data_IF_598889484267
#
_entry.id   IF_598889484267
#
_cell.length_a   1.000
_cell.length_b   1.000
_cell.length_c   1.000
_cell.angle_alpha   90.00
_cell.angle_beta   90.00
_cell.angle_gamma   90.00
#
_symmetry.space_group_name_H-M   'P 1'
#
loop_
_entity.id
_entity.type
_entity.pdbx_description
1 polymer ?
#
# COMPACT_ATOMS: atom_id res chain seq x y z
N UNK A 1 -24.79 25.98 -16.00
CA UNK A 1 -23.62 26.56 -16.86
C UNK A 1 -22.58 25.85 -17.91
N UNK A 2 -22.19 26.66 -18.77
CA UNK A 2 -21.62 25.82 -19.95
C UNK A 2 -20.25 25.56 -19.72
N UNK A 3 -19.64 24.14 -20.20
CA UNK A 3 -18.36 23.91 -20.21
C UNK A 3 -17.31 25.04 -20.91
N UNK A 4 -16.38 25.30 -20.27
CA UNK A 4 -15.22 25.47 -20.91
C UNK A 4 -14.52 24.88 -21.86
N UNK A 5 -14.48 24.68 -22.97
CA UNK A 5 -13.50 23.06 -23.63
C UNK A 5 -12.63 24.00 -24.61
N UNK A 6 -11.40 23.07 -24.48
CA UNK A 6 -10.48 23.27 -25.89
C UNK A 6 -9.75 21.93 -26.14
N UNK A 7 -10.20 21.80 -27.69
CA UNK A 7 -10.02 20.79 -28.27
C UNK A 7 -9.44 21.25 -29.27
N UNK A 8 -7.62 21.15 -29.69
CA UNK A 8 -7.21 22.12 -30.53
C UNK A 8 -5.87 20.94 -31.30
N UNK A 9 -5.75 20.54 -32.41
CA UNK A 9 -4.92 20.35 -32.56
C UNK A 9 -3.33 21.51 -33.30
N UNK A 10 -3.74 22.66 -33.29
CA UNK A 10 -2.83 23.40 -33.84
C UNK A 10 -2.59 24.84 -32.71
N UNK A 11 -2.77 24.38 -31.62
CA UNK A 11 -3.20 25.46 -30.64
C UNK A 11 -1.97 25.61 -29.87
N UNK A 12 -0.69 26.69 -29.93
CA UNK A 12 0.32 26.48 -29.30
C UNK A 12 0.16 27.01 -27.80
N UNK A 13 -0.57 27.59 -27.69
CA UNK A 13 -0.73 28.60 -26.02
C UNK A 13 -2.11 28.86 -26.11
N UNK A 14 -2.65 29.32 -25.16
CA UNK A 14 -4.03 29.44 -25.11
C UNK A 14 -3.89 30.65 -23.28
N UNK A 15 -4.47 31.99 -23.11
CA UNK A 15 -4.18 32.57 -22.13
C UNK A 15 -5.99 33.41 -22.02
N UNK A 16 -6.15 33.04 -20.11
CA UNK A 16 -7.57 33.62 -20.54
C UNK A 16 -7.56 34.57 -18.63
N UNK A 17 -6.68 35.83 -19.04
CA UNK A 17 -5.86 36.39 -18.02
C UNK A 17 -7.12 37.23 -17.08
N UNK A 18 -8.58 37.38 -17.57
CA UNK A 18 -9.68 38.06 -16.92
C UNK A 18 -10.34 36.94 -16.63
N UNK A 19 -10.75 35.63 -16.48
CA UNK A 19 -11.28 34.67 -16.65
C UNK A 19 -11.86 34.44 -14.90
N UNK A 20 -12.29 34.94 -14.43
CA UNK A 20 -12.28 34.44 -12.94
C UNK A 20 -13.08 33.12 -12.14
N UNK A 21 -13.58 32.52 -13.19
CA UNK A 21 -14.68 31.31 -12.90
C UNK A 21 -15.40 30.78 -13.91
N UNK A 22 -14.94 29.41 -13.53
CA UNK A 22 -16.42 28.71 -14.83
C UNK A 22 -16.74 27.67 -14.04
N UNK A 23 -17.87 28.35 -14.47
CA UNK A 23 -19.73 28.06 -13.51
C UNK A 23 -19.66 26.24 -14.01
N UNK A 24 -18.97 25.32 -14.67
CA UNK A 24 -19.30 23.82 -14.74
C UNK A 24 -17.73 23.18 -15.20
N UNK A 25 -17.77 22.58 -16.12
CA UNK A 25 -15.99 21.92 -16.23
C UNK A 25 -14.77 22.75 -17.01
N UNK A 26 -13.90 23.09 -16.72
CA UNK A 26 -12.66 23.20 -17.11
C UNK A 26 -12.17 21.78 -17.96
N UNK A 27 -12.14 22.28 -19.35
CA UNK A 27 -11.46 20.31 -20.61
C UNK A 27 -10.64 21.03 -21.39
N UNK A 28 -9.40 21.09 -20.94
CA UNK A 28 -8.71 20.82 -21.84
C UNK A 28 -7.87 19.92 -22.53
N UNK A 29 -8.17 19.19 -23.57
CA UNK A 29 -8.07 17.98 -24.01
C UNK A 29 -7.71 17.94 -25.68
N UNK A 30 -6.74 17.50 -25.46
CA UNK A 30 -5.58 17.13 -26.72
C UNK A 30 -6.42 16.48 -27.64
N UNK A 31 -6.56 16.43 -28.73
CA UNK A 31 -7.22 15.39 -29.73
C UNK A 31 -5.85 14.39 -30.21
N UNK A 32 -6.13 12.96 -30.05
CA UNK A 32 -5.77 11.70 -30.16
C UNK A 32 -5.66 11.37 -31.70
N UNK A 33 -4.96 10.77 -32.11
CA UNK A 33 -4.96 9.45 -33.51
C UNK A 33 -5.48 8.77 -33.01
N UNK A 34 -6.19 7.56 -34.11
CA UNK A 34 -6.33 6.22 -34.09
C UNK A 34 -5.31 5.77 -33.40
N UNK A 35 -4.11 5.68 -33.27
CA UNK A 35 -3.07 5.26 -32.40
C UNK A 35 -3.18 5.36 -30.93
N UNK A 36 -3.91 6.59 -30.09
CA UNK A 36 -4.01 7.03 -29.54
C UNK A 36 -3.27 8.00 -28.92
N UNK A 37 -1.94 8.03 -30.28
CA UNK A 37 -1.09 9.40 -29.62
C UNK A 37 -1.17 11.08 -30.21
N UNK A 38 -1.40 11.93 -29.09
CA UNK A 38 -1.44 12.92 -29.35
C UNK A 38 -1.35 13.48 -30.56
N UNK A 39 -2.20 14.53 -31.28
CA UNK A 39 -2.04 15.17 -32.16
C UNK A 39 -1.62 17.25 -31.54
N UNK A 40 -1.76 17.29 -30.21
CA UNK A 40 -1.86 18.49 -29.69
C UNK A 40 -0.96 19.02 -29.35
N UNK A 41 0.21 19.96 -29.78
CA UNK A 41 1.26 20.59 -29.44
C UNK A 41 0.97 22.11 -28.49
N UNK A 42 -0.05 22.23 -27.73
CA UNK A 42 0.05 22.96 -26.86
C UNK A 42 1.21 23.22 -25.66
N UNK A 43 1.79 24.52 -25.49
CA UNK A 43 3.15 24.46 -24.68
C UNK A 43 2.85 25.25 -23.25
N UNK A 44 1.88 25.89 -23.28
CA UNK A 44 1.19 26.51 -22.10
C UNK A 44 0.03 26.67 -22.29
N UNK A 45 -0.88 26.64 -20.86
CA UNK A 45 -2.36 27.42 -20.72
C UNK A 45 -2.09 28.90 -19.56
N UNK A 46 -2.43 29.50 -19.38
CA UNK A 46 -2.77 30.67 -18.27
C UNK A 46 -3.91 30.89 -18.01
N UNK A 47 -4.24 31.31 -16.84
CA UNK A 47 -5.40 31.37 -16.31
C UNK A 47 -5.08 32.03 -14.59
N UNK A 48 -4.39 32.99 -14.60
CA UNK A 48 -3.72 33.41 -13.46
C UNK A 48 -4.88 34.31 -12.57
N UNK A 49 -6.10 34.63 -13.09
CA UNK A 49 -6.98 34.86 -11.84
C UNK A 49 -8.16 34.42 -11.44
N UNK A 50 -7.98 33.05 -12.16
CA UNK A 50 -9.05 32.06 -12.01
C UNK A 50 -9.26 31.35 -10.72
N UNK A 51 -10.44 31.88 -9.94
CA UNK A 51 -10.70 31.30 -8.35
C UNK A 51 -11.06 29.93 -8.23
N UNK A 52 -12.45 29.65 -9.48
CA UNK A 52 -13.07 28.55 -9.29
C UNK A 52 -14.02 28.00 -10.55
N UNK A 53 -14.22 26.33 -10.08
CA UNK A 53 -14.28 25.69 -11.27
C UNK A 53 -15.95 24.86 -10.69
N UNK A 54 -16.75 25.32 -11.08
CA UNK A 54 -18.21 24.76 -10.90
C UNK A 54 -18.07 23.08 -10.71
N UNK A 55 -17.52 22.52 -11.37
CA UNK A 55 -17.34 21.09 -12.04
C UNK A 55 -15.85 20.27 -11.76
N UNK A 56 -15.48 19.54 -12.76
CA UNK A 56 -14.47 19.40 -13.00
C UNK A 56 -13.46 19.79 -13.75
N UNK A 57 -12.09 20.05 -13.11
CA UNK A 57 -10.90 20.89 -14.02
C UNK A 57 -9.87 19.88 -14.71
N UNK A 58 -9.86 19.71 -15.65
CA UNK A 58 -9.15 17.96 -16.69
C UNK A 58 -8.50 18.91 -18.07
N UNK A 59 -7.03 18.74 -17.49
CA UNK A 59 -6.22 18.54 -18.54
C UNK A 59 -5.33 17.65 -18.99
N UNK A 60 -5.35 17.18 -20.38
CA UNK A 60 -4.94 16.12 -20.86
C UNK A 60 -4.66 15.58 -22.25
N UNK A 61 -3.66 15.21 -22.60
CA UNK A 61 -3.04 14.70 -23.75
C UNK A 61 -2.42 15.87 -24.55
N UNK A 62 -1.53 16.42 -23.58
CA UNK A 62 -0.87 17.30 -24.16
C UNK A 62 0.71 17.29 -24.10
N UNK A 63 1.23 16.42 -24.84
CA UNK A 63 2.33 16.27 -24.94
C UNK A 63 3.66 16.65 -25.01
N UNK A 64 3.30 18.12 -25.13
CA UNK A 64 4.29 19.33 -25.74
C UNK A 64 4.25 20.47 -24.03
N UNK A 65 3.22 20.53 -23.43
CA UNK A 65 2.40 21.41 -22.17
C UNK A 65 3.44 21.15 -21.34
N UNK A 66 4.37 22.62 -21.35
CA UNK A 66 5.77 22.60 -20.14
C UNK A 66 5.44 23.29 -19.14
N UNK A 67 3.83 24.28 -18.96
CA UNK A 67 3.18 25.22 -17.96
C UNK A 67 1.58 24.87 -18.21
N UNK A 68 1.26 25.38 -17.11
CA UNK A 68 -0.16 25.97 -16.83
C UNK A 68 -0.09 26.96 -15.42
N UNK A 69 -0.61 27.91 -15.62
CA UNK A 69 -0.76 28.94 -14.91
C UNK A 69 -2.21 28.33 -14.36
N UNK A 70 -2.86 28.45 -12.67
CA UNK A 70 -3.86 28.54 -12.45
C UNK A 70 -3.57 29.13 -10.77
N UNK A 71 -2.78 29.86 -10.36
CA UNK A 71 -1.97 30.46 -9.41
C UNK A 71 -2.75 31.01 -8.01
N UNK A 72 -4.61 31.69 -9.00
CA UNK A 72 -5.20 32.46 -8.06
C UNK A 72 -6.52 30.75 -7.65
N UNK A 73 -6.31 29.77 -8.54
CA UNK A 73 -7.69 28.91 -8.03
C UNK A 73 -7.34 28.31 -6.66
N UNK A 74 -8.75 28.66 -6.08
CA UNK A 74 -9.42 28.09 -4.65
C UNK A 74 -10.03 26.96 -3.99
N UNK A 75 -11.00 26.85 -5.74
CA UNK A 75 -11.78 25.57 -5.79
C UNK A 75 -12.05 24.63 -6.80
N UNK A 76 -12.07 23.40 -6.51
CA UNK A 76 -12.76 23.29 -7.79
C UNK A 76 -13.59 21.78 -7.23
N UNK A 77 -15.16 22.10 -7.46
CA UNK A 77 -16.51 20.99 -6.74
C UNK A 77 -16.04 20.12 -7.15
N UNK A 78 -15.53 19.66 -8.80
CA UNK A 78 -15.49 18.33 -9.38
C UNK A 78 -14.00 17.74 -8.74
N UNK A 79 -13.43 17.02 -9.66
CA UNK A 79 -12.24 16.52 -9.85
C UNK A 79 -11.57 17.25 -10.10
N UNK A 80 -9.93 17.44 -10.08
CA UNK A 80 -8.75 17.91 -10.36
C UNK A 80 -7.83 17.06 -11.16
N UNK A 81 -7.62 16.96 -12.45
CA UNK A 81 -7.16 15.96 -13.41
C UNK A 81 -6.09 16.38 -14.33
N UNK A 82 -5.25 16.28 -14.07
CA UNK A 82 -3.89 16.06 -14.83
C UNK A 82 -3.66 14.90 -15.41
N UNK A 83 -3.16 14.44 -16.70
CA UNK A 83 -2.90 13.16 -17.79
C UNK A 83 -2.32 13.43 -18.95
N UNK A 84 -1.30 12.81 -19.54
CA UNK A 84 -0.50 12.44 -20.48
C UNK A 84 0.02 14.01 -20.62
N UNK A 85 0.93 14.79 -20.13
CA UNK A 85 1.07 16.08 -20.06
C UNK A 85 2.57 16.03 -19.85
N UNK A 86 3.61 16.98 -20.50
CA UNK A 86 4.86 17.14 -20.23
C UNK A 86 5.24 18.33 -18.92
N UNK A 87 4.25 18.62 -18.35
CA UNK A 87 4.40 19.52 -16.78
C UNK A 87 6.06 19.04 -15.74
N UNK A 88 6.45 20.01 -15.77
CA UNK A 88 7.66 20.15 -14.71
C UNK A 88 6.74 20.26 -13.39
N UNK A 89 5.90 20.54 -13.23
CA UNK A 89 5.34 20.97 -11.70
C UNK A 89 4.03 21.54 -12.13
N UNK A 90 2.89 21.27 -11.06
CA UNK A 90 1.45 21.65 -10.82
C UNK A 90 1.86 22.27 -9.38
N UNK A 91 1.41 23.39 -9.87
CA UNK A 91 1.64 24.70 -8.69
C UNK A 91 -0.03 25.05 -8.35
N UNK A 92 -0.73 24.70 -7.31
CA UNK A 92 -2.48 24.65 -7.23
C UNK A 92 -2.27 25.69 -5.56
N UNK A 93 -0.96 26.94 -5.58
CA UNK A 93 -1.11 27.69 -4.00
C UNK A 93 -1.71 28.12 -2.81
N UNK A 94 -3.20 28.42 -3.76
CA UNK A 94 -4.29 28.95 -3.18
C UNK A 94 -5.34 28.00 -3.05
N UNK A 95 -5.60 26.32 -3.40
CA UNK A 95 -6.80 25.69 -3.56
C UNK A 95 -6.63 25.19 -2.41
N UNK A 96 -8.27 25.34 -1.87
CA UNK A 96 -8.54 24.95 -0.38
C UNK A 96 -9.08 23.59 -0.52
N UNK A 97 -10.14 23.53 -1.77
CA UNK A 97 -11.05 22.33 -1.90
C UNK A 97 -11.26 21.42 -3.39
N UNK A 98 -11.30 20.44 -3.38
CA UNK A 98 -11.54 19.90 -4.43
C UNK A 98 -11.93 18.14 -4.19
N UNK A 99 -12.89 17.68 -5.23
CA UNK A 99 -13.73 16.36 -4.76
C UNK A 99 -12.23 15.16 -4.92
N UNK A 100 -11.50 15.28 -6.32
CA UNK A 100 -10.85 14.34 -6.08
C UNK A 100 -9.26 15.02 -6.45
N UNK A 101 -8.11 13.86 -6.41
CA UNK A 101 -6.85 14.85 -7.48
C UNK A 101 -6.41 13.82 -8.08
N UNK A 102 -6.34 13.81 -9.24
CA UNK A 102 -5.73 12.19 -10.10
C UNK A 102 -4.41 13.61 -10.88
N UNK A 103 -3.18 12.51 -11.34
CA UNK A 103 -2.27 12.82 -11.82
C UNK A 103 -1.46 11.49 -12.38
N UNK A 104 -1.41 11.68 -13.70
CA UNK A 104 -1.43 10.16 -14.44
C UNK A 104 -0.45 10.58 -15.48
N UNK A 105 0.74 9.76 -15.61
CA UNK A 105 1.59 10.06 -17.08
C UNK A 105 2.00 11.30 -16.67
N UNK A 106 2.68 11.84 -16.01
CA UNK A 106 3.26 13.67 -15.90
C UNK A 106 4.31 13.10 -15.50
N UNK A 107 5.79 13.36 -16.25
CA UNK A 107 7.03 13.90 -15.74
C UNK A 107 7.31 14.82 -14.76
N UNK A 108 6.30 15.19 -13.51
CA UNK A 108 6.38 16.64 -12.76
C UNK A 108 7.81 16.07 -11.68
N UNK A 109 7.93 17.15 -11.25
CA UNK A 109 9.28 17.14 -10.35
C UNK A 109 8.52 17.10 -8.92
N UNK A 110 7.53 18.69 -9.14
CA UNK A 110 6.75 18.68 -7.48
C UNK A 110 5.32 18.97 -7.96
N UNK A 111 4.78 18.72 -6.98
CA UNK A 111 3.22 18.69 -7.26
C UNK A 111 3.23 19.16 -5.14
N UNK A 112 2.39 20.64 -5.73
CA UNK A 112 2.09 21.72 -4.52
C UNK A 112 0.78 22.30 -4.40
N UNK A 113 -0.30 21.81 -3.16
CA UNK A 113 -1.59 22.50 -2.49
C UNK A 113 -1.05 22.37 -1.28
N UNK A 114 -0.43 23.66 -0.76
CA UNK A 114 0.03 23.48 0.70
C UNK A 114 -1.06 24.02 1.50
N UNK A 115 -2.46 24.65 1.00
CA UNK A 115 -3.92 24.61 1.38
C UNK A 115 -4.49 24.35 1.26
N UNK A 116 -4.46 23.09 0.27
CA UNK A 116 -6.03 22.14 0.42
C UNK A 116 -5.70 21.20 1.24
N UNK A 117 -7.29 21.38 2.46
CA UNK A 117 -7.48 21.25 3.45
C UNK A 117 -8.23 19.53 3.28
N UNK A 118 -9.22 19.61 2.51
CA UNK A 118 -9.75 18.41 2.64
C UNK A 118 -10.31 18.23 0.91
N UNK A 119 -9.71 16.50 0.52
CA UNK A 119 -10.16 15.57 -0.72
C UNK A 119 -10.50 14.29 -0.90
N UNK A 120 -11.51 14.36 -1.49
CA UNK A 120 -11.78 12.73 -1.52
C UNK A 120 -10.64 11.57 -2.07
N UNK A 121 -10.49 11.63 -3.24
CA UNK A 121 -9.42 10.28 -3.90
C UNK A 121 -7.83 11.37 -4.17
N UNK A 122 -7.00 10.64 -3.86
CA UNK A 122 -5.93 11.52 -4.13
C UNK A 122 -4.76 10.29 -5.20
N UNK A 123 -4.57 10.31 -6.21
CA UNK A 123 -3.49 9.46 -7.11
C UNK A 123 -2.33 10.36 -7.83
N UNK A 124 -1.46 9.66 -7.55
CA UNK A 124 -0.33 9.91 -8.44
C UNK A 124 0.26 8.31 -8.90
N UNK A 125 0.49 8.53 -10.60
CA UNK A 125 0.40 7.56 -10.87
C UNK A 125 1.51 7.57 -12.22
N UNK A 126 2.18 6.73 -12.13
CA UNK A 126 3.34 7.22 -13.07
C UNK A 126 3.66 8.41 -13.87
N UNK A 127 4.32 8.66 -12.23
CA UNK A 127 5.01 10.28 -12.72
C UNK A 127 6.80 10.04 -11.97
N UNK A 128 7.34 9.79 -13.05
CA UNK A 128 8.30 9.33 -12.82
C UNK A 128 9.58 9.91 -12.00
N UNK A 129 9.63 11.51 -12.53
CA UNK A 129 10.70 12.60 -11.64
C UNK A 129 9.94 12.96 -10.35
N UNK A 130 8.30 12.74 -10.05
CA UNK A 130 8.27 12.97 -9.10
C UNK A 130 8.85 13.10 -7.69
N UNK A 131 9.34 14.11 -6.95
CA UNK A 131 10.30 13.87 -6.65
C UNK A 131 9.59 14.47 -4.87
N UNK A 132 8.50 15.12 -4.70
CA UNK A 132 7.96 16.43 -3.82
C UNK A 132 5.95 16.29 -4.17
N UNK A 133 5.60 16.24 -2.89
CA UNK A 133 4.07 16.44 -3.16
C UNK A 133 4.19 17.24 -1.64
N UNK A 134 3.46 18.59 -2.12
CA UNK A 134 3.45 19.36 -0.79
C UNK A 134 1.62 19.26 -0.51
N UNK A 135 0.75 18.61 0.24
CA UNK A 135 0.26 18.47 0.39
C UNK A 135 -0.78 19.05 2.00
N UNK A 136 0.54 19.52 2.71
CA UNK A 136 1.13 19.52 4.26
C UNK A 136 -0.28 20.52 5.31
N UNK A 137 -1.47 20.93 4.50
CA UNK A 137 -2.70 21.28 5.40
C UNK A 137 -3.67 19.99 5.30
N UNK A 138 -3.38 18.94 4.46
CA UNK A 138 -4.49 17.85 4.58
C UNK A 138 -4.52 16.98 5.98
N UNK A 139 -5.85 16.74 6.26
CA UNK A 139 -6.03 16.19 7.68
C UNK A 139 -6.39 15.04 7.42
N UNK A 140 -7.62 14.91 6.39
CA UNK A 140 -8.06 13.81 5.91
C UNK A 140 -8.54 13.59 4.49
N UNK A 141 -8.27 12.37 3.74
CA UNK A 141 -8.38 11.27 2.67
C UNK A 141 -10.00 11.31 2.75
N UNK A 142 -11.20 11.35 1.98
CA UNK A 142 -12.30 11.02 1.98
C UNK A 142 -12.86 9.69 1.46
N UNK A 143 -11.58 9.25 0.28
CA UNK A 143 -11.35 8.30 -0.27
C UNK A 143 -9.75 7.12 -0.41
N UNK A 144 -9.62 7.20 -1.92
CA UNK A 144 -8.27 6.23 -1.62
C UNK A 144 -6.87 7.34 -1.90
N UNK A 145 -6.00 6.79 -1.26
CA UNK A 145 -4.47 7.50 -1.47
C UNK A 145 -3.65 6.43 -1.98
N UNK A 146 -3.41 6.90 -3.23
CA UNK A 146 -2.49 5.88 -3.95
C UNK A 146 -1.10 6.50 -5.04
N UNK A 147 -0.04 5.89 -4.68
CA UNK A 147 1.26 6.64 -5.04
C UNK A 147 1.74 5.32 -5.58
N UNK A 148 1.51 5.11 -6.85
CA UNK A 148 2.17 4.43 -7.46
C UNK A 148 3.26 4.46 -9.10
N UNK A 149 3.68 3.64 -9.00
CA UNK A 149 5.21 4.09 -10.15
C UNK A 149 5.65 5.54 -9.80
N UNK A 150 6.26 5.41 -8.86
CA UNK A 150 7.07 7.06 -8.43
C UNK A 150 8.63 6.69 -7.90
N UNK A 151 8.89 7.29 -9.31
CA UNK A 151 10.64 6.17 -9.41
C UNK A 151 11.72 7.04 -8.20
N UNK A 152 11.21 8.12 -7.90
CA UNK A 152 11.97 9.30 -7.30
C UNK A 152 11.53 9.53 -6.13
N UNK A 153 10.14 9.29 -5.83
CA UNK A 153 9.73 10.09 -4.46
C UNK A 153 10.34 8.90 -3.39
N UNK A 154 11.36 9.53 -2.25
CA UNK A 154 11.69 9.18 -1.84
C UNK A 154 11.41 9.50 -0.09
N UNK A 155 10.14 10.28 0.26
CA UNK A 155 9.61 10.45 1.55
C UNK A 155 8.16 11.16 0.98
N UNK A 156 7.47 11.23 2.07
CA UNK A 156 6.06 11.87 1.74
C UNK A 156 6.06 13.11 3.11
N UNK A 157 6.82 14.13 3.48
CA UNK A 157 6.84 15.05 4.01
C UNK A 157 5.73 15.80 4.22
N UNK A 158 5.62 15.98 3.12
CA UNK A 158 4.30 16.95 2.73
C UNK A 158 2.82 16.46 3.33
N UNK A 159 3.04 15.17 3.62
CA UNK A 159 1.39 14.72 4.13
C UNK A 159 2.04 14.39 5.63
N UNK A 160 2.61 15.64 5.67
CA UNK A 160 2.84 14.70 7.53
C UNK A 160 1.69 15.13 8.55
N UNK A 161 0.73 15.78 8.17
CA UNK A 161 -0.60 16.50 9.06
C UNK A 161 -1.70 15.15 8.51
N UNK A 162 -1.40 14.39 7.65
CA UNK A 162 -2.59 13.00 7.44
C UNK A 162 -2.89 12.80 8.68
N UNK A 163 -4.24 12.58 9.05
CA UNK A 163 -4.80 11.64 9.96
C UNK A 163 -5.15 10.44 9.65
N UNK A 164 -6.37 10.73 8.44
CA UNK A 164 -7.16 9.23 8.09
C UNK A 164 -7.41 9.50 6.35
N UNK A 165 -7.49 8.45 6.63
CA UNK A 165 -7.84 7.88 4.67
C UNK A 165 -9.48 6.81 5.11
N UNK A 166 -9.80 7.37 4.81
CA UNK A 166 -11.24 7.10 4.74
C UNK A 166 -11.31 5.41 3.70
N UNK A 167 -10.71 5.15 2.80
CA UNK A 167 -10.25 4.36 1.55
C UNK A 167 -9.10 3.65 2.00
N UNK A 168 -8.39 3.04 0.94
CA UNK A 168 -6.91 2.22 0.80
C UNK A 168 -5.90 3.52 0.80
N UNK A 169 -5.14 3.03 1.62
CA UNK A 169 -3.65 3.51 1.48
C UNK A 169 -2.50 2.85 0.33
N UNK A 170 -2.12 2.84 -0.60
CA UNK A 170 -1.14 2.19 -1.64
C UNK A 170 -0.23 2.79 -2.00
N UNK A 171 1.26 2.14 -1.49
CA UNK A 171 2.34 2.64 -1.95
C UNK A 171 3.46 1.86 -2.68
N UNK A 172 3.01 1.71 -3.97
CA UNK A 172 3.45 0.76 -4.60
C UNK A 172 4.99 1.75 -5.61
N UNK A 173 6.15 0.83 -5.54
CA UNK A 173 6.49 0.75 -6.88
C UNK A 173 7.06 2.45 -6.60
N UNK A 174 7.31 2.92 -4.95
CA UNK A 174 8.36 3.55 -4.59
C UNK A 174 9.29 3.52 -3.76
N UNK A 175 10.59 4.52 -4.26
CA UNK A 175 11.40 4.01 -3.47
C UNK A 175 11.34 5.05 -2.06
N UNK A 176 10.47 4.83 -1.19
CA UNK A 176 10.04 5.65 0.44
C UNK A 176 11.04 4.21 0.82
N UNK A 177 11.87 5.34 1.99
CA UNK A 177 12.58 4.72 3.02
C UNK A 177 12.07 4.43 4.48
N UNK A 178 10.70 5.11 4.49
CA UNK A 178 10.28 4.83 6.05
C UNK A 178 9.02 5.65 5.61
N UNK A 179 8.00 5.38 6.73
CA UNK A 179 6.71 6.02 7.13
C UNK A 179 6.39 7.42 8.08
N UNK A 180 7.71 7.15 8.52
CA UNK A 180 7.59 8.30 9.73
C UNK A 180 7.01 9.68 9.28
N UNK A 181 6.57 10.14 8.23
CA UNK A 181 6.13 10.99 7.92
C UNK A 181 4.21 11.21 8.12
N UNK A 182 4.37 9.90 8.06
CA UNK A 182 2.95 9.17 8.32
C UNK A 182 2.90 8.65 9.62
N UNK A 183 3.27 9.05 10.75
CA UNK A 183 3.09 8.34 12.01
C UNK A 183 1.68 9.21 12.16
N UNK A 184 1.34 10.62 12.34
CA UNK A 184 0.01 10.76 12.46
C UNK A 184 -1.32 9.92 12.38
N UNK A 185 -0.94 8.91 11.26
CA UNK A 185 -2.20 8.57 10.71
C UNK A 185 -2.74 7.47 11.97
N UNK A 186 -4.07 7.81 11.87
CA UNK A 186 -4.64 7.05 12.99
C UNK A 186 -6.34 6.33 12.39
N UNK A 187 -5.88 5.94 11.30
CA UNK A 187 -7.53 5.37 10.67
C UNK A 187 -7.18 5.43 8.75
N UNK A 188 -7.10 3.80 8.40
CA UNK A 188 -7.33 3.84 7.13
C UNK A 188 -8.51 2.49 6.65
N UNK A 189 -9.00 2.27 5.71
CA UNK A 189 -9.60 1.30 5.28
C UNK A 189 -8.47 -0.10 5.19
N UNK A 190 -7.72 -0.39 4.55
CA UNK A 190 -6.67 -0.90 4.07
C UNK A 190 -5.34 -0.40 3.62
N UNK A 191 -4.28 -1.11 3.82
CA UNK A 191 -2.90 -0.64 3.50
C UNK A 191 -2.22 -1.83 2.39
N UNK A 192 -1.37 -1.15 1.45
CA UNK A 192 -0.77 -1.69 0.56
C UNK A 192 0.58 -1.46 0.24
N UNK A 193 1.48 -1.92 0.75
CA UNK A 193 3.03 -1.35 0.79
C UNK A 193 3.74 -2.39 -0.25
N UNK A 194 3.66 -2.16 -1.47
CA UNK A 194 4.87 -3.36 -2.40
C UNK A 194 5.92 -2.19 -2.88
N UNK A 195 7.08 -2.85 -3.16
CA UNK A 195 8.20 -2.62 -3.49
C UNK A 195 8.63 -1.12 -3.41
N UNK A 196 9.07 -0.77 -1.86
CA UNK A 196 9.68 -0.01 -2.09
C UNK A 196 11.09 -0.49 -1.12
N UNK A 197 11.60 0.84 -0.66
CA UNK A 197 12.57 0.64 0.34
C UNK A 197 12.77 1.00 1.95
N UNK A 198 11.44 0.29 2.18
CA UNK A 198 11.24 0.59 3.59
C UNK A 198 11.76 -0.33 4.49
N UNK A 199 12.60 -0.08 5.93
CA UNK A 199 13.35 -1.30 6.72
C UNK A 199 12.41 -1.93 7.64
N UNK A 200 11.28 -0.55 8.26
CA UNK A 200 10.85 -0.81 9.32
C UNK A 200 9.09 -0.05 9.22
N UNK A 201 7.95 -0.88 9.18
CA UNK A 201 6.83 -0.50 8.80
C UNK A 201 6.26 -0.82 10.04
N UNK A 202 6.07 0.48 10.98
CA UNK A 202 5.69 0.99 11.65
C UNK A 202 3.58 1.79 11.65
N UNK A 203 2.94 0.96 12.11
CA UNK A 203 1.39 1.55 12.22
C UNK A 203 0.66 0.89 13.62
N UNK A 204 1.61 1.08 14.70
CA UNK A 204 0.89 1.14 15.84
C UNK A 204 -0.12 2.56 15.98
N UNK A 205 -1.41 2.44 16.95
CA UNK A 205 -1.93 3.50 16.61
C UNK A 205 -2.69 3.79 15.65
N UNK A 206 -2.48 3.22 14.28
CA UNK A 206 -3.42 3.02 13.38
C UNK A 206 -4.52 2.33 13.25
N UNK A 207 -5.73 2.63 13.05
CA UNK A 207 -7.08 1.34 12.74
C UNK A 207 -7.25 1.44 11.64
N UNK A 208 -7.59 -0.27 11.28
CA UNK A 208 -8.38 -0.58 10.26
C UNK A 208 -9.27 -0.96 9.94
N UNK A 209 -10.28 -0.70 9.31
CA UNK A 209 -11.81 -0.89 9.10
C UNK A 209 -12.74 -1.90 8.45
N UNK A 210 -11.48 -3.24 9.14
CA UNK A 210 -12.07 -4.62 8.43
C UNK A 210 -11.27 -4.43 7.14
N UNK A 211 -10.70 -4.01 6.63
CA UNK A 211 -9.59 -4.38 5.54
C UNK A 211 -8.61 -5.28 6.01
N UNK A 212 -7.59 -5.05 4.86
CA UNK A 212 -5.81 -5.82 4.55
C UNK A 212 -5.01 -5.11 4.79
N UNK A 213 -4.02 -5.29 5.78
CA UNK A 213 -3.10 -5.30 5.55
C UNK A 213 -2.16 -5.51 4.75
N UNK A 214 -1.44 -5.71 3.26
CA UNK A 214 -1.08 -6.33 2.21
C UNK A 214 0.59 -5.46 1.97
N UNK A 215 1.58 -6.87 1.92
CA UNK A 215 2.88 -6.29 2.27
C UNK A 215 3.44 -7.20 1.32
N UNK A 216 4.28 -6.55 0.00
CA UNK A 216 4.53 -7.57 -0.84
C UNK A 216 6.31 -6.96 -1.68
N UNK A 217 7.48 -7.66 -1.96
CA UNK A 217 8.29 -7.61 -2.60
C UNK A 217 9.20 -6.06 -1.93
N UNK A 218 9.13 -5.96 -0.82
CA UNK A 218 10.15 -5.19 0.35
C UNK A 218 11.07 -5.70 0.50
N UNK A 219 12.10 -5.54 -0.38
CA UNK A 219 13.32 -6.24 -0.27
C UNK A 219 14.28 -5.63 1.38
N UNK A 220 13.93 -4.52 1.52
CA UNK A 220 14.55 -4.26 2.78
C UNK A 220 13.84 -4.08 4.73
N UNK A 221 12.64 -4.48 4.00
CA UNK A 221 11.53 -4.51 5.19
C UNK A 221 11.94 -5.77 5.68
N UNK A 222 12.42 -5.31 7.29
CA UNK A 222 12.63 -6.71 8.42
C UNK A 222 12.04 -6.36 9.47
N UNK A 223 11.13 -5.06 10.01
CA UNK A 223 10.49 -4.91 11.53
C UNK A 223 9.14 -4.63 10.66
N UNK A 224 8.24 -4.96 11.44
CA UNK A 224 6.65 -4.78 11.91
C UNK A 224 6.38 -4.51 13.06
N UNK A 225 5.68 -3.48 12.98
CA UNK A 225 5.35 -2.57 14.29
C UNK A 225 3.65 -2.36 14.40
N UNK A 226 3.39 -2.98 15.07
CA UNK A 226 1.65 -2.93 15.26
C UNK A 226 1.10 -2.85 16.93
N UNK A 227 -0.37 -2.56 16.97
CA UNK A 227 -0.93 -2.54 18.24
C UNK A 227 -0.93 -4.69 18.51
N UNK A 228 -1.66 -4.50 19.67
CA UNK A 228 -2.01 -6.20 19.24
C UNK A 228 -3.37 -6.51 19.34
N UNK A 229 -4.22 -6.21 18.89
CA UNK A 229 -5.32 -6.15 18.48
C UNK A 229 -5.30 -6.12 16.88
N UNK A 230 -5.80 -6.29 15.83
CA UNK A 230 -5.56 -5.68 14.34
C UNK A 230 -7.43 -6.53 13.82
N UNK A 231 -7.98 -5.35 13.78
CA UNK A 231 -8.72 -5.37 12.91
C UNK A 231 -9.04 -5.97 11.14
N UNK A 232 -8.92 -6.83 10.48
CA UNK A 232 -8.46 -7.19 9.24
C UNK A 232 -7.88 -8.22 9.20
N UNK A 233 -7.05 -8.63 7.82
CA UNK A 233 -6.46 -9.25 7.67
C UNK A 233 -5.00 -8.78 7.17
N UNK A 234 -4.10 -9.80 7.68
CA UNK A 234 -2.89 -8.99 7.50
C UNK A 234 -2.10 -10.35 5.90
N UNK A 235 -1.41 -9.82 5.38
CA UNK A 235 -0.69 -10.77 4.20
C UNK A 235 1.26 -10.07 4.01
N UNK A 236 1.62 -10.73 4.46
CA UNK A 236 3.13 -10.67 4.37
C UNK A 236 4.15 -11.52 3.51
N UNK A 237 3.99 -10.95 2.36
CA UNK A 237 4.81 -11.55 1.20
C UNK A 237 5.98 -10.69 0.34
N UNK A 238 7.06 -11.75 1.47
CA UNK A 238 8.38 -10.73 1.41
C UNK A 238 8.94 -10.76 0.30
N UNK A 239 8.61 -11.58 -1.17
CA UNK A 239 9.13 -11.75 -1.97
C UNK A 239 9.11 -11.12 -3.26
N UNK A 240 10.36 -11.08 -3.97
CA UNK A 240 10.60 -10.66 -5.40
C UNK A 240 11.79 -10.26 -5.27
N UNK A 241 12.69 -10.13 -4.21
CA UNK A 241 14.17 -10.25 -3.94
C UNK A 241 14.79 -10.93 -3.06
N UNK A 242 15.89 -11.80 -3.14
CA UNK A 242 16.66 -12.20 -2.06
C UNK A 242 16.85 -11.42 -0.82
N UNK A 243 16.20 -11.10 0.18
CA UNK A 243 16.37 -10.08 1.05
C UNK A 243 17.42 -10.90 2.16
N UNK A 244 18.72 -10.37 1.68
CA UNK A 244 19.44 -11.03 3.36
C UNK A 244 19.19 -9.62 4.27
N UNK A 245 18.19 -9.77 4.82
CA UNK A 245 17.72 -9.44 7.01
C UNK A 245 18.06 -10.27 7.32
N UNK A 246 19.44 -9.82 8.60
CA UNK A 246 19.72 -10.29 9.14
C UNK A 246 18.72 -11.34 10.04
N UNK A 247 17.65 -9.98 10.47
CA UNK A 247 16.31 -10.30 11.57
C UNK A 247 15.25 -10.14 10.79
N UNK A 248 14.45 -11.29 10.70
CA UNK A 248 12.62 -10.82 11.18
C UNK A 248 12.21 -10.40 11.93
N UNK A 249 11.76 -9.18 12.61
CA UNK A 249 11.08 -8.52 13.85
C UNK A 249 9.86 -8.45 13.57
N UNK A 250 8.70 -8.97 14.27
CA UNK A 250 7.40 -8.48 14.36
C UNK A 250 6.89 -8.37 15.65
N UNK A 251 6.20 -7.11 16.21
CA UNK A 251 5.86 -6.86 17.32
C UNK A 251 4.62 -6.21 17.55
N UNK A 252 3.45 -6.67 18.39
CA UNK A 252 2.20 -6.62 18.45
C UNK A 252 1.27 -7.77 17.27
N UNK A 253 0.44 -7.42 16.63
CA UNK A 253 -0.34 -8.42 15.44
C UNK A 253 -1.05 -10.09 16.83
N UNK A 254 -0.85 -9.38 17.79
CA UNK A 254 -1.48 -10.81 18.43
C UNK A 254 -2.67 -11.34 18.53
N UNK A 255 -3.68 -10.31 18.23
CA UNK A 255 -4.95 -11.08 17.74
C UNK A 255 -5.32 -10.52 16.62
N UNK A 256 -5.61 -10.85 15.52
CA UNK A 256 -5.92 -10.75 13.96
C UNK A 256 -7.45 -10.96 13.69
N UNK A 257 -8.25 -10.26 14.10
CA UNK A 257 -9.53 -10.68 12.72
C UNK A 257 -10.10 -11.01 11.84
N UNK A 258 -9.09 -10.99 10.86
CA UNK A 258 -9.27 -12.19 9.45
C UNK A 258 -8.34 -12.97 9.54
N UNK A 259 -7.54 -13.06 8.34
CA UNK A 259 -6.49 -14.24 7.99
C UNK A 259 -5.04 -13.69 8.16
N UNK A 260 -4.24 -14.45 8.92
CA UNK A 260 -3.25 -14.04 8.39
C UNK A 260 -2.27 -15.18 7.85
N UNK A 261 -0.89 -14.37 7.04
CA UNK A 261 -0.37 -14.83 6.16
C UNK A 261 1.04 -14.56 6.09
N UNK A 262 2.15 -15.20 6.03
CA UNK A 262 3.21 -15.50 5.33
C UNK A 262 3.65 -16.14 4.82
N UNK A 263 3.51 -15.61 3.42
CA UNK A 263 4.22 -16.58 2.36
C UNK A 263 5.28 -15.67 1.41
N UNK A 264 6.47 -16.83 1.58
CA UNK A 264 7.70 -16.37 0.38
C UNK A 264 8.38 -16.54 1.03
N UNK A 265 9.77 -15.98 0.56
CA UNK A 265 11.39 -16.17 1.16
C UNK A 265 11.76 -15.22 2.18
N UNK A 266 11.38 -15.81 3.42
CA UNK A 266 12.21 -15.22 4.81
C UNK A 266 13.23 -15.61 4.96
N UNK A 267 14.69 -14.88 4.79
CA UNK A 267 16.01 -14.86 5.28
C UNK A 267 16.18 -14.13 6.35
N UNK A 268 16.27 -15.55 7.74
CA UNK A 268 15.94 -14.98 8.65
C UNK A 268 16.80 -16.40 9.28
N UNK A 269 17.51 -16.52 10.27
CA UNK A 269 18.44 -17.55 11.29
C UNK A 269 16.75 -18.17 12.02
N UNK A 270 16.37 -17.65 12.70
CA UNK A 270 14.88 -17.58 14.05
C UNK A 270 14.00 -16.27 12.81
N UNK A 271 12.79 -17.21 13.05
CA UNK A 271 11.56 -16.32 13.03
C UNK A 271 10.61 -16.56 14.20
N UNK A 272 9.88 -15.46 14.79
CA UNK A 272 9.04 -15.31 15.81
C UNK A 272 8.26 -14.83 15.36
N UNK A 273 6.53 -15.07 15.36
CA UNK A 273 5.50 -14.63 14.92
C UNK A 273 4.53 -14.82 16.31
N UNK A 274 4.75 -13.69 16.66
CA UNK A 274 3.83 -13.14 18.10
C UNK A 274 2.45 -13.33 17.91
N UNK A 275 1.58 -14.26 16.88
CA UNK A 275 0.24 -14.13 16.59
C UNK A 275 -0.32 -15.07 17.61
N UNK A 276 -1.25 -14.84 18.62
CA UNK A 276 -1.56 -15.47 19.42
C UNK A 276 -3.16 -16.08 18.45
N UNK A 277 -4.02 -15.46 17.91
CA UNK A 277 -5.09 -15.55 17.55
C UNK A 277 -5.19 -15.29 16.37
N UNK A 278 -6.28 -16.17 15.34
CA UNK A 278 -6.33 -16.01 14.38
C UNK A 278 -7.91 -15.71 13.91
N UNK A 279 -9.10 -15.42 13.51
CA UNK A 279 -10.10 -15.82 13.43
C UNK A 279 -10.45 -16.71 12.03
N UNK A 280 -9.98 -15.79 10.82
CA UNK A 280 -9.68 -16.85 9.93
C UNK A 280 -8.66 -17.63 9.64
N UNK A 281 -8.29 -17.94 8.76
CA UNK A 281 -6.98 -19.19 8.12
C UNK A 281 -5.51 -18.27 8.44
N UNK A 282 -4.53 -19.14 9.24
CA UNK A 282 -3.34 -19.04 9.50
C UNK A 282 -2.54 -19.62 8.29
N UNK A 283 -1.42 -19.04 7.78
CA UNK A 283 -0.61 -19.50 6.90
C UNK A 283 0.94 -19.27 6.84
N UNK A 284 1.96 -19.94 7.24
CA UNK A 284 3.20 -19.66 7.39
C UNK A 284 3.95 -20.22 6.29
N UNK A 285 4.54 -19.83 5.39
CA UNK A 285 5.03 -20.84 4.22
C UNK A 285 6.76 -19.56 3.92
N UNK A 286 7.52 -20.41 4.30
CA UNK A 286 8.78 -20.19 3.52
C UNK A 286 9.34 -19.94 2.38
N UNK A 287 8.57 -20.96 1.62
CA UNK A 287 9.14 -21.02 0.30
C UNK A 287 9.90 -22.83 -0.34
N UNK A 288 9.86 -22.94 -1.15
CA UNK A 288 11.40 -24.00 -1.51
C UNK A 288 12.81 -23.72 -1.57
N UNK A 289 13.43 -22.95 -1.68
CA UNK A 289 15.01 -22.64 -1.90
C UNK A 289 15.61 -23.24 -0.59
N UNK A 290 16.20 -24.04 -1.36
CA UNK A 290 17.31 -24.74 -0.54
C UNK A 290 18.15 -24.13 0.62
N UNK A 291 18.31 -22.86 0.01
CA UNK A 291 19.68 -21.95 1.01
C UNK A 291 18.79 -20.75 1.78
N UNK A 292 18.02 -21.43 2.73
CA UNK A 292 17.50 -20.12 3.32
C UNK A 292 18.43 -20.33 4.84
N UNK A 293 18.52 -19.73 5.18
CA UNK A 293 19.21 -20.42 6.69
C UNK A 293 18.20 -19.95 8.31
N UNK A 294 16.93 -20.04 7.36
CA UNK A 294 16.02 -20.86 8.84
C UNK A 294 16.63 -21.97 9.57
N UNK A 295 16.45 -21.90 10.72
CA UNK A 295 17.26 -23.02 11.64
C UNK A 295 15.95 -22.90 12.32
N UNK A 296 15.06 -22.19 12.93
CA UNK A 296 14.62 -21.68 13.92
C UNK A 296 12.87 -21.35 13.95
N UNK A 297 11.54 -21.87 13.29
CA UNK A 297 10.41 -20.97 14.06
C UNK A 297 9.42 -21.03 14.53
N UNK A 298 9.50 -20.06 15.63
CA UNK A 298 8.64 -20.02 16.90
C UNK A 298 7.26 -19.33 16.67
N UNK A 299 5.46 -19.79 17.12
CA UNK A 299 4.55 -19.20 16.64
C UNK A 299 3.99 -19.15 17.72
N UNK A 300 3.34 -18.29 18.25
CA UNK A 300 3.10 -18.27 19.66
C UNK A 300 1.16 -18.65 19.98
N UNK A 301 0.58 -18.74 18.25
CA UNK A 301 -0.44 -19.01 17.98
C UNK A 301 -1.23 -20.26 19.08
N UNK A 302 -2.23 -19.97 19.62
CA UNK A 302 -2.92 -20.54 20.58
C UNK A 302 -4.49 -20.86 19.47
N UNK A 303 -4.99 -20.29 18.92
CA UNK A 303 -6.23 -20.49 18.03
C UNK A 303 -6.23 -20.15 16.60
N UNK A 304 -6.78 -20.64 15.75
CA UNK A 304 -6.79 -20.68 14.73
C UNK A 304 -8.14 -21.33 14.28
N UNK A 305 -8.90 -19.90 14.05
CA UNK A 305 -10.54 -19.96 13.53
C UNK A 305 -10.74 -20.92 12.12
N UNK A 306 -10.00 -20.77 11.83
CA UNK A 306 -10.12 -21.22 9.60
C UNK A 306 -9.45 -22.40 9.82
N UNK A 307 -8.15 -22.69 8.50
CA UNK A 307 -7.34 -23.18 8.41
C UNK A 307 -6.44 -22.89 8.55
N UNK A 308 -5.35 -23.90 9.24
CA UNK A 308 -4.16 -23.73 9.64
C UNK A 308 -2.80 -24.44 8.49
N UNK A 309 -2.21 -23.30 7.86
CA UNK A 309 -0.84 -23.85 7.08
C UNK A 309 0.19 -23.97 7.26
N UNK A 310 1.12 -24.44 7.65
CA UNK A 310 2.62 -24.81 7.91
C UNK A 310 3.14 -25.24 6.52
N UNK A 311 4.10 -24.77 5.87
CA UNK A 311 4.35 -24.61 5.10
C UNK A 311 6.15 -24.73 4.74
N UNK A 312 6.40 -25.44 3.96
CA UNK A 312 7.83 -25.61 3.45
C UNK A 312 8.84 -24.60 3.98
N UNK A 313 9.28 -24.73 4.91
CA UNK A 313 10.69 -24.34 6.08
C UNK A 313 11.95 -24.21 5.77
N UNK A 314 12.20 -24.49 4.11
CA UNK A 314 13.34 -24.65 3.50
C UNK A 314 14.31 -25.35 4.38
N UNK A 315 15.47 -25.13 5.37
CA UNK A 315 16.07 -25.79 5.81
C UNK A 315 16.21 -26.15 7.41
N UNK A 316 14.56 -25.76 8.21
CA UNK A 316 14.62 -25.46 9.28
C UNK A 316 14.64 -26.43 10.05
N UNK A 317 15.21 -26.64 11.36
CA UNK A 317 15.49 -27.57 12.04
C UNK A 317 14.06 -28.13 13.01
N UNK A 318 13.50 -26.94 13.26
CA UNK A 318 12.52 -27.00 13.93
C UNK A 318 11.17 -25.66 13.88
N UNK A 319 10.48 -26.55 14.10
CA UNK A 319 8.99 -25.43 13.98
C UNK A 319 8.10 -26.15 15.41
N UNK A 320 7.97 -24.53 16.14
CA UNK A 320 7.42 -24.47 17.30
C UNK A 320 6.03 -23.99 17.23
N UNK A 321 4.66 -24.33 17.89
CA UNK A 321 3.53 -23.87 18.21
C UNK A 321 3.24 -24.29 19.32
N UNK A 322 4.29 -24.01 20.69
CA UNK A 322 3.93 -24.78 22.06
C UNK A 322 2.44 -23.99 22.70
N UNK A 323 2.01 -22.71 22.19
CA UNK A 323 0.55 -22.95 22.79
C UNK A 323 -0.95 -23.15 21.92
N UNK A 324 -0.18 -23.70 20.75
CA UNK A 324 -1.79 -24.37 19.77
C UNK A 324 -2.67 -24.91 20.30
N UNK A 325 -3.61 -25.09 21.04
CA UNK A 325 -4.67 -25.57 21.23
C UNK A 325 -5.75 -26.17 20.12
N UNK A 326 -6.20 -25.04 19.13
CA UNK A 326 -6.99 -25.59 18.28
C UNK A 326 -7.17 -25.18 17.17
N UNK A 327 -7.38 -26.06 15.90
CA UNK A 327 -7.42 -25.47 14.96
C UNK A 327 -8.82 -25.61 14.27
N UNK A 328 -9.97 -24.85 13.99
CA UNK A 328 -11.23 -24.74 13.40
C UNK A 328 -11.81 -25.50 12.58
N UNK A 329 -10.80 -25.42 11.38
CA UNK A 329 -11.04 -26.29 9.72
C UNK A 329 -9.72 -27.26 9.42
N UNK A 330 -9.02 -27.06 8.85
CA UNK A 330 -8.09 -28.23 8.56
C UNK A 330 -6.67 -27.83 9.04
N UNK A 331 -5.96 -28.99 9.12
CA UNK A 331 -4.25 -28.43 9.72
C UNK A 331 -3.50 -29.26 8.13
N UNK A 332 -3.43 -27.64 7.38
CA UNK A 332 -1.97 -28.30 6.54
C UNK A 332 -0.50 -28.08 6.85
N UNK A 333 0.16 -29.89 6.61
CA UNK A 333 1.51 -29.34 6.97
C UNK A 333 2.72 -29.62 6.06
N UNK A 334 3.06 -29.05 5.37
CA UNK A 334 3.88 -29.33 3.94
C UNK A 334 5.33 -28.53 4.70
N UNK A 335 5.87 -30.02 4.99
CA UNK A 335 7.94 -29.82 5.83
C UNK A 335 8.23 -30.40 4.25
N UNK A 336 10.12 -30.42 5.46
CA UNK A 336 11.22 -30.61 4.29
C UNK A 336 11.18 -32.49 6.06
N UNK A 337 12.13 -33.13 4.79
CA UNK A 337 12.29 -34.60 5.96
C UNK A 337 12.90 -34.50 7.27
N UNK A 338 13.36 -33.25 7.60
CA UNK A 338 14.31 -33.08 8.77
C UNK A 338 14.06 -32.03 9.72
N UNK A 339 12.62 -31.27 9.19
CA UNK A 339 12.12 -30.41 10.14
C UNK A 339 11.11 -30.90 11.47
N UNK A 340 11.73 -30.65 12.58
CA UNK A 340 10.83 -31.19 13.85
C UNK A 340 9.27 -30.37 13.93
N UNK A 341 8.68 -30.53 14.00
CA UNK A 341 7.44 -29.53 14.60
C UNK A 341 6.74 -30.09 15.32
N UNK A 342 6.69 -29.28 16.89
CA UNK A 342 6.03 -29.29 17.90
C UNK A 342 4.67 -28.90 18.23
N UNK A 343 3.60 -29.33 18.75
CA UNK A 343 2.39 -28.75 19.03
C UNK A 343 1.95 -29.36 20.38
N UNK A 344 2.76 -28.96 21.83
CA UNK A 344 2.33 -30.40 22.66
C UNK A 344 0.70 -30.16 23.40
N UNK A 345 0.38 -28.92 22.91
CA UNK A 345 -0.97 -28.28 23.77
C UNK A 345 -2.36 -28.64 22.71
N UNK A 346 -2.41 -29.00 21.60
CA UNK A 346 -2.83 -29.28 20.23
C UNK A 346 -4.06 -30.48 20.87
N UNK A 347 -5.08 -29.83 21.16
CA UNK A 347 -6.37 -30.65 21.57
C UNK A 347 -7.54 -30.71 20.39
N UNK A 348 -7.38 -29.87 19.77
CA UNK A 348 -8.62 -30.25 18.56
C UNK A 348 -8.61 -29.38 17.22
N UNK A 349 -8.95 -30.48 16.52
CA UNK A 349 -8.78 -30.35 15.10
C UNK A 349 -10.04 -30.21 14.71
N UNK A 350 -11.01 -29.23 13.45
CA UNK A 350 -12.25 -28.93 12.98
C UNK A 350 -12.89 -30.51 12.18
N UNK A 351 -11.61 -30.43 11.42
CA UNK A 351 -11.90 -31.46 10.09
C UNK A 351 -10.98 -32.15 9.71
N UNK A 352 -9.34 -32.20 8.90
CA UNK A 352 -8.70 -33.21 9.18
C UNK A 352 -7.01 -32.54 9.04
N UNK A 353 -6.76 -33.42 9.33
CA UNK A 353 -4.92 -33.14 9.22
C UNK A 353 -4.68 -33.46 7.47
N UNK A 354 -4.27 -32.27 7.24
CA UNK A 354 -3.47 -32.56 5.34
C UNK A 354 -2.04 -32.80 5.46
N UNK A 355 -1.08 -33.88 5.47
CA UNK A 355 0.09 -34.04 5.06
C UNK A 355 0.77 -34.30 3.79
N UNK A 356 1.81 -33.36 3.59
CA UNK A 356 2.42 -33.80 2.08
C UNK A 356 3.22 -35.34 2.20
N UNK A 357 3.00 -36.44 1.19
CA UNK A 357 3.62 -37.47 1.22
C UNK A 357 5.28 -37.67 1.36
N UNK A 358 5.50 -36.07 0.97
CA UNK A 358 7.60 -35.88 1.02
C UNK A 358 7.55 -35.76 2.92
N UNK A 359 6.48 -35.99 3.75
CA UNK A 359 6.67 -35.45 5.18
C UNK A 359 7.31 -36.79 5.64
N UNK A 360 8.81 -37.15 5.50
CA UNK A 360 9.12 -38.11 6.33
C UNK A 360 9.37 -37.57 7.82
N UNK A 361 9.08 -36.18 8.47
CA UNK A 361 9.61 -36.08 9.35
C UNK A 361 8.54 -36.64 10.84
N UNK A 362 9.24 -37.21 11.93
CA UNK A 362 8.14 -37.31 13.15
C UNK A 362 7.56 -36.20 13.25
N UNK A 363 5.65 -36.73 13.72
CA UNK A 363 5.43 -35.61 13.96
C UNK A 363 4.83 -36.14 15.51
N UNK A 364 5.65 -35.47 16.64
CA UNK A 364 5.38 -35.62 17.43
C UNK A 364 4.05 -34.99 18.34
N UNK A 365 3.25 -35.20 18.45
CA UNK A 365 1.64 -34.75 19.18
C UNK A 365 2.06 -35.41 20.51
N UNK A 366 2.49 -34.67 21.52
CA UNK A 366 2.53 -35.00 22.95
C UNK A 366 1.63 -34.93 23.61
N UNK A 367 0.32 -35.94 23.38
CA UNK A 367 -0.87 -35.82 24.38
C UNK A 367 -0.81 -36.06 25.66
N UNK A 368 -0.29 -34.41 26.45
CA UNK A 368 0.47 -35.19 28.29
C UNK A 368 -0.67 -35.42 29.61
N UNK A 369 -1.07 -36.26 28.50
CA UNK A 369 -2.35 -37.51 29.44
C UNK A 369 -2.18 -38.81 29.27
N UNK A 370 -1.33 -39.01 29.91
CA UNK A 370 -0.88 -41.08 30.73
C UNK A 370 -0.84 -40.56 32.25
N UNK A 371 -2.24 -40.38 32.58
CA UNK A 371 -2.33 -40.97 33.91
C UNK A 371 -3.43 -41.75 33.43
N UNK A 372 -3.01 -42.99 33.96
CA UNK A 372 -3.55 -44.38 33.92
C UNK A 372 -3.34 -45.45 33.07
#
# INVERSE_FOLDING_TARGET
GETFHIASEGLLAFAANELTSVGSNLALIGTTDESGTSNSHSEVFVFPDLLSVGGNMTIRNFPDLASVDCSALQAVEGNVIFRDLALSGILLPKMTACRDVEVCNVPLYTFQAPELLQCGAVTFDNCANLGEVDMSAVTVIDGDLTLNNLEVLNNVEGLSSLTEVHGNLTISDVPLKDMAPLANLTSVTGMTVTNTNIETLDIRGCTFAGGALEIEKNGKLYSFLADDDFDGSVRINPNGSLIQVPEFSMTGFKNIAGDFSIAGYVYAESVEIPVEMVTGDFTFDCGHANNFPIKYVDIALRECGGSCTLGRFGSAESCSLPNLEKVGKQMDLQGRAECMISMPQLRSIGENIGADESLQSLIYVYNGNQDD
#
